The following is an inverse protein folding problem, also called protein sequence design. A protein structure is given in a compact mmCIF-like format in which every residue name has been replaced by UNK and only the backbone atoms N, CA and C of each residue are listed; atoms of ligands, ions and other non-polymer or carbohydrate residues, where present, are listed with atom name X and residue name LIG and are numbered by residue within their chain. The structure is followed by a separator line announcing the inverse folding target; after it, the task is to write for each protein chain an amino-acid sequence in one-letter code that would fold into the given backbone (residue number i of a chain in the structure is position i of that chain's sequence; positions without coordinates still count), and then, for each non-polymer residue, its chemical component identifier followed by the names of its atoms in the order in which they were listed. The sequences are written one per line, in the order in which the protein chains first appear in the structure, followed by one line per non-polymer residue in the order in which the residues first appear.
data_IF_242425541561
#
_entry.id   IF_242425541561
#
_cell.length_a   1.000
_cell.length_b   1.000
_cell.length_c   1.000
_cell.angle_alpha   90.00
_cell.angle_beta   90.00
_cell.angle_gamma   90.00
#
_symmetry.space_group_name_H-M   'P 1'
#
loop_
_entity.id
_entity.type
_entity.pdbx_description
1 polymer ?
#
# COMPACT_ATOMS: atom_id res chain seq x y z
N UNK A 1 -5.79 32.34 -4.25
CA UNK A 1 -6.22 31.55 -4.01
C UNK A 1 -5.78 31.04 -4.42
N UNK A 2 -6.05 31.14 -4.44
CA UNK A 2 -6.34 29.77 -4.62
C UNK A 2 -6.40 29.47 -4.38
N UNK A 3 -5.99 29.32 -4.48
CA UNK A 3 -5.93 28.56 -4.39
C UNK A 3 -5.92 27.91 -4.71
N UNK A 4 -5.79 28.29 -4.93
CA UNK A 4 -5.59 27.15 -4.41
C UNK A 4 -5.87 26.93 -4.61
N UNK A 5 -5.93 26.72 -4.35
CA UNK A 5 -6.24 26.45 -4.19
C UNK A 5 -6.68 26.11 -4.30
N UNK A 6 -6.67 25.95 -4.53
CA UNK A 6 -7.63 26.34 -4.38
C UNK A 6 -8.69 25.66 -4.93
N UNK A 7 -9.08 26.02 -4.67
CA UNK A 7 -9.98 25.42 -4.66
C UNK A 7 -10.08 23.38 -4.74
N UNK A 8 -8.95 23.45 -5.03
CA UNK A 8 -8.79 21.94 -5.62
C UNK A 8 -8.40 21.35 -4.07
N UNK A 9 -9.16 20.46 -3.19
CA UNK A 9 -8.75 19.78 -2.17
C UNK A 9 -8.14 18.20 -2.51
N UNK A 10 -7.29 18.20 -2.21
CA UNK A 10 -6.84 16.86 -3.43
C UNK A 10 -7.03 15.66 -2.35
N UNK A 11 -7.34 14.75 -2.65
CA UNK A 11 -7.95 13.47 -1.82
C UNK A 11 -6.74 13.10 -1.27
N UNK A 12 -7.62 12.78 0.26
CA UNK A 12 -6.67 12.38 1.75
C UNK A 12 -5.83 11.46 0.82
N UNK A 13 -4.85 11.11 1.19
CA UNK A 13 -3.32 10.18 0.33
C UNK A 13 -4.08 9.12 0.65
N UNK A 14 -3.34 8.52 0.73
CA UNK A 14 -3.75 6.49 0.64
C UNK A 14 -2.27 6.44 1.65
N UNK A 15 -2.91 6.07 3.11
CA UNK A 15 -2.32 5.99 4.00
C UNK A 15 -2.21 4.80 4.27
N UNK A 16 -2.15 3.42 3.60
CA UNK A 16 -1.67 2.10 3.33
C UNK A 16 -0.27 2.14 3.23
N UNK A 17 0.93 1.20 3.91
CA UNK A 17 1.92 1.24 3.65
C UNK A 17 2.58 0.30 3.05
N UNK A 18 3.68 -0.52 3.07
CA UNK A 18 3.64 -1.30 2.21
C UNK A 18 5.40 -2.13 3.45
N UNK A 19 6.16 -3.36 3.44
CA UNK A 19 6.95 -3.61 4.50
C UNK A 19 7.54 -4.93 4.15
N UNK A 20 8.30 -5.51 4.31
CA UNK A 20 9.31 -6.32 4.01
C UNK A 20 9.54 -6.99 5.09
N UNK A 21 9.65 -8.24 5.77
CA UNK A 21 10.32 -9.21 6.20
C UNK A 21 11.11 -10.06 5.84
N UNK A 22 12.17 -10.63 6.68
CA UNK A 22 12.89 -11.65 5.94
C UNK A 22 11.93 -13.01 7.01
N UNK A 23 11.74 -14.16 6.85
CA UNK A 23 11.36 -14.85 6.86
C UNK A 23 12.76 -16.21 6.31
N UNK A 24 12.46 -17.45 7.59
CA UNK A 24 13.20 -18.01 7.56
C UNK A 24 12.88 -19.01 6.26
N UNK A 25 12.31 -19.27 5.35
CA UNK A 25 12.87 -19.63 3.94
C UNK A 25 12.56 -18.64 2.51
N UNK A 26 12.61 -17.18 3.08
CA UNK A 26 12.27 -16.55 2.07
C UNK A 26 12.03 -15.07 2.66
N UNK A 27 11.01 -14.00 2.10
CA UNK A 27 10.75 -12.69 2.16
C UNK A 27 9.24 -12.55 2.15
N UNK A 28 8.73 -11.88 3.07
CA UNK A 28 7.39 -11.99 3.28
C UNK A 28 7.01 -10.15 2.72
N UNK A 29 5.88 -9.81 2.26
CA UNK A 29 5.57 -8.29 2.16
C UNK A 29 4.44 -8.17 2.61
N UNK A 30 4.31 -7.12 2.81
CA UNK A 30 3.22 -7.10 4.22
C UNK A 30 2.54 -5.09 3.48
N UNK A 31 1.14 -5.35 3.39
CA UNK A 31 0.28 -4.06 3.55
C UNK A 31 -0.32 -3.72 4.45
N UNK A 32 0.34 -2.97 4.98
CA UNK A 32 -0.32 -2.43 6.27
C UNK A 32 -1.21 -1.38 6.48
N UNK A 33 -2.86 -0.93 6.97
CA UNK A 33 -3.08 0.32 7.12
C UNK A 33 -2.46 0.94 8.07
N UNK A 34 -3.78 2.17 8.10
CA UNK A 34 -2.72 3.28 8.99
C UNK A 34 -3.10 3.10 10.20
N UNK A 35 -3.81 1.91 10.53
CA UNK A 35 -3.80 1.45 11.96
C UNK A 35 -2.51 0.47 12.72
N UNK A 36 -2.14 0.30 11.30
CA UNK A 36 -0.92 -0.56 11.73
C UNK A 36 -1.59 -1.92 11.41
N UNK A 37 -3.10 -2.33 11.22
CA UNK A 37 -2.95 -3.48 10.79
C UNK A 37 -2.63 -4.16 9.69
N UNK A 38 -2.21 -5.25 9.23
CA UNK A 38 -1.75 -5.89 8.73
C UNK A 38 -2.84 -6.32 7.57
N UNK A 39 -2.96 -5.74 6.56
CA UNK A 39 -3.98 -5.95 5.66
C UNK A 39 -4.12 -6.95 4.27
N UNK A 40 -2.91 -6.87 4.07
CA UNK A 40 -2.44 -8.39 2.95
C UNK A 40 -0.87 -8.89 3.25
N UNK A 41 -0.70 -9.96 2.42
CA UNK A 41 0.73 -10.57 2.42
C UNK A 41 0.92 -11.26 1.64
N UNK A 42 1.89 -11.46 1.30
CA UNK A 42 2.36 -12.27 -0.21
C UNK A 42 3.93 -13.07 0.21
N UNK A 43 4.29 -14.08 0.30
CA UNK A 43 5.55 -14.60 0.16
C UNK A 43 6.34 -14.55 -1.20
N UNK A 44 7.07 -14.47 -0.82
CA UNK A 44 8.52 -14.36 -1.95
C UNK A 44 9.80 -15.14 -1.65
N UNK A 45 10.54 -15.32 -2.72
CA UNK A 45 11.40 -16.47 -2.45
C UNK A 45 12.93 -15.86 -2.28
N UNK A 46 12.86 -14.38 -2.80
CA UNK A 46 13.97 -13.69 -2.08
C UNK A 46 13.78 -12.46 -2.19
N UNK A 47 14.77 -11.49 -1.97
CA UNK A 47 14.74 -10.33 -1.48
C UNK A 47 14.15 -9.29 -2.59
N UNK A 48 15.23 -9.51 -3.69
CA UNK A 48 14.86 -9.20 -5.35
C UNK A 48 13.15 -9.50 -5.70
N UNK A 49 13.07 -10.10 -5.47
CA UNK A 49 11.51 -10.16 -5.98
C UNK A 49 10.34 -9.46 -4.54
N UNK A 50 10.79 -9.69 -3.71
CA UNK A 50 9.93 -8.83 -2.21
C UNK A 50 10.24 -7.36 -2.78
N UNK A 51 11.28 -6.73 -3.06
CA UNK A 51 11.77 -5.40 -3.24
C UNK A 51 10.64 -4.92 -4.63
N UNK A 52 11.07 -5.53 -5.73
CA UNK A 52 9.97 -5.48 -6.68
C UNK A 52 8.72 -5.73 -6.60
N UNK A 53 7.98 -6.48 -5.61
CA UNK A 53 6.65 -6.22 -5.16
C UNK A 53 6.38 -5.33 -4.63
N UNK A 54 7.01 -5.05 -3.75
CA UNK A 54 7.17 -3.90 -2.89
C UNK A 54 7.04 -2.29 -3.32
N UNK A 55 7.62 -2.39 -4.63
CA UNK A 55 7.54 -1.17 -5.44
C UNK A 55 6.66 -1.02 -6.35
N UNK A 56 5.93 -2.17 -6.27
CA UNK A 56 4.89 -2.06 -7.38
C UNK A 56 3.32 -1.44 -6.39
N UNK A 57 3.82 -2.17 -5.26
CA UNK A 57 2.60 -1.58 -4.23
C UNK A 57 2.73 0.37 -3.84
N UNK A 58 3.68 0.11 -3.76
CA UNK A 58 3.73 1.62 -3.29
C UNK A 58 3.97 2.86 -4.90
N UNK A 59 3.87 1.91 -5.96
CA UNK A 59 3.64 3.01 -6.82
C UNK A 59 1.65 2.88 -6.79
N UNK A 60 1.58 2.04 -6.37
CA UNK A 60 -0.29 1.83 -6.36
C UNK A 60 -0.16 2.77 -5.54
N UNK A 61 0.15 2.72 -4.06
CA UNK A 61 -0.82 3.20 -2.78
C UNK A 61 -0.55 5.23 -3.11
N UNK A 62 0.99 5.33 -4.05
CA UNK A 62 1.08 7.01 -4.81
C UNK A 62 0.00 7.29 -5.31
N UNK A 63 -0.85 6.02 -6.48
CA UNK A 63 -1.23 6.75 -7.93
C UNK A 63 -3.08 6.15 -7.10
N UNK A 64 -3.20 5.59 -6.21
CA UNK A 64 -4.73 4.97 -6.38
C UNK A 64 -4.96 5.27 -4.84
N UNK A 65 -6.44 5.92 -5.40
CA UNK A 65 -7.38 6.26 -3.75
C UNK A 65 -7.80 4.86 -2.89
N UNK A 66 -7.82 5.59 -1.14
CA UNK A 66 -7.58 4.26 -0.93
C UNK A 66 -9.06 3.15 -1.28
N UNK A 67 -9.89 3.38 -1.63
CA UNK A 67 -11.24 2.78 -2.05
C UNK A 67 -10.27 1.72 -3.43
N UNK A 68 -9.89 2.58 -4.22
CA UNK A 68 -9.59 2.05 -5.05
C UNK A 68 -8.45 0.84 -4.81
N UNK A 69 -7.39 1.77 -3.94
CA UNK A 69 -6.29 0.52 -3.39
C UNK A 69 -6.57 -1.03 -3.13
N UNK A 70 -7.72 -0.43 -1.79
CA UNK A 70 -8.43 -1.88 -1.52
C UNK A 70 -8.84 -2.84 -2.33
N UNK A 71 -9.57 -2.37 -3.25
CA UNK A 71 -10.20 -2.65 -4.57
C UNK A 71 -9.49 -3.63 -4.94
N UNK A 72 -7.81 -3.42 -5.43
CA UNK A 72 -7.49 -3.55 -6.47
C UNK A 72 -7.07 -5.32 -5.96
N UNK A 73 -5.91 -4.64 -4.31
CA UNK A 73 -5.96 -5.63 -3.46
C UNK A 73 -6.88 -6.42 -2.91
N UNK A 74 -7.81 -6.34 -3.23
CA UNK A 74 -9.12 -6.91 -2.46
C UNK A 74 -9.44 -7.22 -0.76
N UNK A 75 -8.66 -5.67 -0.29
CA UNK A 75 -8.65 -5.27 1.35
C UNK A 75 -9.93 -5.10 1.27
N UNK A 76 -10.58 -6.19 2.73
CA UNK A 76 -11.94 -5.18 3.12
C UNK A 76 -11.88 -4.14 3.47
N UNK A 77 -12.90 -3.50 3.11
CA UNK A 77 -12.95 -1.97 3.86
C UNK A 77 -13.73 -1.84 4.77
N UNK A 78 -13.79 -0.40 5.00
CA UNK A 78 -14.17 -0.42 6.65
C UNK A 78 -15.80 -0.68 6.30
N UNK A 79 -16.20 -1.13 7.81
CA UNK A 79 -17.47 -1.11 7.34
C UNK A 79 -18.30 -0.14 9.08
#
# INVERSE_FOLDING_TARGET
MNGATGGHVPEAPNEFGVELREEDLGWEVRIVGPGGEVAWTRSCGNVTEARTLASTIRQHIYWLSPGKFREYYRIAGPE
#
